data_IF_757340865137
#
_entry.id   IF_757340865137
#
_cell.length_a   1.000
_cell.length_b   1.000
_cell.length_c   1.000
_cell.angle_alpha   90.00
_cell.angle_beta   90.00
_cell.angle_gamma   90.00
#
_symmetry.space_group_name_H-M   'P 1'
#
loop_
_entity.id
_entity.type
_entity.pdbx_description
1 polymer ?
#
# COMPACT_ATOMS: atom_id res chain seq x y z
N UNK A 1 19.04 -1.57 17.52
CA UNK A 1 18.88 -1.03 17.21
C UNK A 1 17.95 -0.74 16.93
N UNK A 2 17.55 -0.08 16.70
CA UNK A 2 16.73 0.06 15.95
C UNK A 2 16.10 -0.05 14.97
N UNK A 3 15.53 -0.33 15.29
CA UNK A 3 15.18 -0.29 14.52
C UNK A 3 14.24 0.62 13.62
N UNK A 4 14.40 0.90 12.57
CA UNK A 4 13.40 1.73 12.12
C UNK A 4 12.43 1.54 11.67
N UNK A 5 11.34 2.25 11.70
CA UNK A 5 10.08 2.18 11.80
C UNK A 5 10.15 2.99 10.47
N UNK A 6 9.67 2.07 9.05
CA UNK A 6 9.82 2.97 7.95
C UNK A 6 8.40 3.23 7.87
N UNK A 7 7.88 4.72 7.94
CA UNK A 7 6.93 5.25 8.13
C UNK A 7 6.74 6.69 7.12
N UNK A 8 5.75 6.84 6.37
CA UNK A 8 5.78 8.68 5.59
C UNK A 8 4.49 9.18 5.76
N UNK A 9 4.49 10.41 5.78
CA UNK A 9 3.34 11.02 6.05
C UNK A 9 3.09 11.70 4.11
N UNK A 10 2.13 11.51 3.78
CA UNK A 10 1.74 12.24 2.32
C UNK A 10 0.21 13.03 2.30
N UNK A 11 -0.30 13.33 1.69
CA UNK A 11 -1.32 13.89 1.12
C UNK A 11 -2.43 13.32 -0.20
N UNK A 12 -3.30 12.73 -0.12
CA UNK A 12 -4.06 12.63 -0.74
C UNK A 12 -5.47 12.78 -0.95
N UNK A 13 -5.90 13.41 -2.22
CA UNK A 13 -6.80 14.05 -2.55
C UNK A 13 -7.07 15.15 -1.32
N UNK A 14 -6.40 16.11 -0.62
CA UNK A 14 -6.38 16.96 -0.12
C UNK A 14 -6.77 15.92 1.90
N UNK A 15 -6.49 15.37 2.32
CA UNK A 15 -6.40 15.23 3.39
C UNK A 15 -4.99 14.23 3.44
N UNK A 16 -4.50 14.37 4.81
CA UNK A 16 -3.24 13.53 5.28
C UNK A 16 -2.95 12.56 6.11
N UNK A 17 -1.87 11.72 5.48
CA UNK A 17 -2.29 10.63 6.30
C UNK A 17 -0.71 10.29 6.48
N UNK A 18 -0.59 9.77 7.40
CA UNK A 18 0.60 8.65 8.04
C UNK A 18 0.32 7.28 7.75
N UNK A 19 1.33 6.56 6.62
CA UNK A 19 1.46 4.68 6.63
C UNK A 19 2.52 4.68 7.40
N UNK A 20 3.09 3.36 7.77
CA UNK A 20 3.63 2.56 8.31
C UNK A 20 3.99 1.23 7.54
N UNK A 21 4.95 0.84 7.32
CA UNK A 21 5.62 -1.04 6.72
C UNK A 21 4.43 -1.30 7.39
N UNK A 22 4.91 -1.93 8.55
CA UNK A 22 3.81 -2.28 9.55
C UNK A 22 2.47 -2.00 9.55
N UNK A 23 1.92 -1.17 9.59
CA UNK A 23 0.51 -0.45 9.54
C UNK A 23 -0.50 -1.58 7.61
N UNK A 24 0.65 -1.26 6.99
CA UNK A 24 0.48 -2.33 5.18
C UNK A 24 0.51 -3.62 5.71
N UNK A 25 1.65 -4.16 6.21
CA UNK A 25 1.60 -6.08 6.48
C UNK A 25 0.23 -6.04 7.19
N UNK A 26 0.22 -5.36 8.52
CA UNK A 26 -0.96 -5.90 9.19
C UNK A 26 -2.14 -5.89 9.01
N UNK A 27 -2.69 -5.12 7.93
CA UNK A 27 -3.72 -4.82 7.16
C UNK A 27 -3.88 -5.41 6.15
N UNK A 28 -3.00 -6.23 5.74
CA UNK A 28 -3.32 -7.33 4.30
C UNK A 28 -3.17 -8.23 5.15
N UNK A 29 -3.19 -9.15 6.55
CA UNK A 29 -3.02 -10.45 6.73
C UNK A 29 -4.42 -10.93 6.58
N UNK A 30 -4.56 -11.74 6.27
CA UNK A 30 -6.24 -12.58 5.71
C UNK A 30 -6.91 -11.91 4.77
N UNK A 31 -6.14 -10.78 3.99
CA UNK A 31 -6.92 -10.57 3.09
C UNK A 31 -6.74 -11.38 1.76
N UNK A 32 -7.92 -11.78 1.04
CA UNK A 32 -7.21 -12.47 -0.52
C UNK A 32 -7.07 -11.33 -1.44
N UNK A 33 -6.26 -11.76 -2.79
CA UNK A 33 -5.90 -10.69 -3.75
C UNK A 33 -6.89 -10.38 -4.53
N UNK A 34 -7.00 -9.59 -4.80
CA UNK A 34 -7.68 -8.86 -6.36
C UNK A 34 -6.91 -8.96 -7.49
N UNK A 35 -7.76 -9.93 -8.37
CA UNK A 35 -7.51 -10.10 -9.93
C UNK A 35 -6.38 -8.90 -9.90
N UNK A 36 -4.81 -9.47 -10.55
CA UNK A 36 -3.88 -8.48 -10.82
C UNK A 36 -4.09 -7.95 -12.34
N UNK A 37 -3.67 -6.94 -12.49
CA UNK A 37 -4.00 -6.04 -13.89
C UNK A 37 -2.86 -6.24 -15.14
N UNK A 38 -2.24 -5.04 -13.75
CA UNK A 38 -0.64 -5.02 -14.49
C UNK A 38 0.32 -4.71 -13.30
N UNK A 39 0.17 -4.40 -12.24
CA UNK A 39 1.27 -4.00 -10.97
C UNK A 39 0.68 -5.02 -9.98
N UNK A 40 1.75 -5.31 -9.54
CA UNK A 40 1.81 -5.96 -8.07
C UNK A 40 2.25 -5.45 -6.87
N UNK A 41 2.56 -5.65 -5.93
CA UNK A 41 3.41 -6.10 -4.47
C UNK A 41 3.10 -7.19 -3.56
N UNK A 42 4.40 -7.77 -3.38
CA UNK A 42 4.07 -8.79 -2.95
C UNK A 42 3.94 -8.46 -1.30
N UNK A 43 3.32 -9.23 -0.69
CA UNK A 43 3.28 -8.70 0.77
C UNK A 43 2.92 -10.34 1.39
N UNK A 44 4.12 -10.77 2.17
CA UNK A 44 3.67 -11.91 2.77
C UNK A 44 3.50 -13.18 1.47
N UNK A 45 3.49 -14.22 1.46
CA UNK A 45 3.14 -15.18 0.32
C UNK A 45 2.48 -14.51 -0.87
N UNK A 46 1.58 -13.02 -0.85
CA UNK A 46 0.57 -12.98 -2.05
C UNK A 46 1.00 -11.81 -2.80
N UNK A 47 0.68 -11.82 -3.73
CA UNK A 47 0.95 -10.74 -4.81
C UNK A 47 -0.23 -9.89 -4.54
N UNK A 48 -0.45 -8.23 -4.57
CA UNK A 48 -1.79 -7.60 -4.09
C UNK A 48 -1.53 -6.91 -5.36
N UNK A 49 -2.94 -6.12 -6.33
CA UNK A 49 -2.77 -4.89 -7.10
C UNK A 49 -2.13 -3.83 -5.59
N UNK A 50 -1.88 -2.65 -6.65
CA UNK A 50 -0.97 -1.94 -5.27
C UNK A 50 -2.58 -0.69 -4.93
N UNK A 51 -3.94 -0.99 -5.55
CA UNK A 51 -4.86 0.05 -4.93
C UNK A 51 -5.27 -0.87 -4.16
N UNK A 52 -5.03 -1.98 -4.23
CA UNK A 52 -6.24 -2.98 -3.05
C UNK A 52 -5.29 -2.71 -2.05
N UNK A 53 -3.65 -2.66 -1.63
CA UNK A 53 -2.90 -2.53 -0.84
C UNK A 53 -3.33 -1.08 -0.11
N UNK A 54 -3.32 -0.41 -0.70
CA UNK A 54 -3.39 1.27 -0.24
C UNK A 54 -4.98 1.44 0.54
N UNK A 55 -5.60 0.68 -0.15
CA UNK A 55 -7.01 0.83 0.26
C UNK A 55 -7.18 0.34 1.91
N UNK A 56 -6.82 -0.79 1.51
CA UNK A 56 -7.02 -1.62 2.47
C UNK A 56 -6.48 -1.60 3.71
N UNK A 57 -5.02 -0.58 3.80
CA UNK A 57 -4.05 -0.18 4.70
C UNK A 57 -4.58 1.58 5.14
N UNK A 58 -5.22 2.05 4.48
CA UNK A 58 -6.13 3.52 4.92
C UNK A 58 -7.42 3.30 4.93
N UNK A 59 -7.94 2.23 5.18
CA UNK A 59 -9.45 2.26 5.24
C UNK A 59 -9.97 3.14 4.16
N UNK A 60 -9.87 3.72 3.15
CA UNK A 60 -10.80 4.46 1.98
C UNK A 60 -10.91 3.78 0.39
N UNK A 61 -11.46 3.90 0.20
CA UNK A 61 -12.55 3.21 -1.16
C UNK A 61 -11.41 3.28 -2.17
N UNK A 62 -11.43 2.41 -3.32
CA UNK A 62 -10.24 2.75 -4.55
C UNK A 62 -10.68 3.46 -5.27
N UNK A 63 -11.84 3.99 -5.13
CA UNK A 63 -12.18 5.04 -6.69
C UNK A 63 -11.48 6.45 -5.62
N UNK A 64 -10.83 6.54 -4.55
CA UNK A 64 -10.83 7.97 -3.92
C UNK A 64 -9.23 8.10 -4.74
N UNK A 65 -8.51 7.40 -5.14
CA UNK A 65 -7.20 7.55 -5.90
C UNK A 65 -6.91 6.93 -6.73
N UNK A 66 -5.78 6.65 -7.52
CA UNK A 66 -5.46 6.48 -8.54
C UNK A 66 -4.66 5.21 -8.68
N UNK A 67 -4.13 4.61 -9.41
CA UNK A 67 -3.24 3.46 -9.16
C UNK A 67 -1.42 4.00 -9.19
N UNK A 68 -1.37 5.14 -9.68
CA UNK A 68 -0.05 5.90 -9.66
C UNK A 68 -0.06 6.00 -8.39
N UNK A 69 -0.95 6.99 -7.99
CA UNK A 69 -1.05 7.09 -6.67
C UNK A 69 -0.56 6.43 -5.28
N UNK A 70 -1.22 4.68 -5.79
CA UNK A 70 -0.41 3.65 -4.86
C UNK A 70 0.58 3.59 -5.22
N UNK A 71 1.26 3.05 -6.48
CA UNK A 71 2.39 2.87 -6.72
C UNK A 71 3.36 3.87 -5.48
N UNK A 72 2.92 5.33 -6.27
CA UNK A 72 3.91 6.00 -5.45
C UNK A 72 4.15 6.42 -4.25
N UNK A 73 3.27 5.81 -3.28
CA UNK A 73 3.08 5.82 -1.83
C UNK A 73 3.54 4.49 -1.34
N UNK A 74 3.32 3.40 -2.28
CA UNK A 74 4.30 2.06 -1.39
C UNK A 74 5.39 1.61 -1.98
N UNK A 75 5.80 2.73 -3.18
CA UNK A 75 7.29 2.82 -3.28
C UNK A 75 8.02 3.46 -2.25
N UNK A 76 7.75 4.53 -2.01
CA UNK A 76 8.16 5.88 -0.91
C UNK A 76 8.46 4.82 0.15
N UNK A 77 7.29 3.72 0.63
CA UNK A 77 7.61 3.17 2.18
C UNK A 77 8.73 1.99 1.83
N UNK A 78 8.82 1.63 0.47
CA UNK A 78 10.11 0.45 0.31
C UNK A 78 9.52 -0.44 -0.04
N UNK A 79 8.41 -0.66 -0.47
CA UNK A 79 7.77 -1.85 -1.18
C UNK A 79 8.22 -1.64 -2.92
N UNK A 80 8.23 -2.90 -3.19
CA UNK A 80 8.90 -3.05 -4.64
C UNK A 80 7.11 -3.19 -5.27
N UNK A 81 7.14 -2.44 -6.30
CA UNK A 81 5.81 -2.51 -7.28
C UNK A 81 6.25 -3.38 -8.53
N UNK A 82 5.56 -4.18 -9.08
CA UNK A 82 6.55 -5.20 -9.97
C UNK A 82 5.13 -5.00 -11.03
N UNK A 83 5.40 -5.61 -12.18
CA UNK A 83 4.74 -5.37 -13.51
C UNK A 83 4.44 -6.64 -14.18
#
# INVERSE_FOLDING_TARGET
MEHVKESINFKLRGKSYNLSVDDVVSSMKGIRPDGILKYYVRIGDMDYPPKQVLSESLGIQRISFTTKDAYDILTRLGFVVEE
#
